data_IF_547890343727
#
_entry.id   IF_547890343727
#
_cell.length_a   1.000
_cell.length_b   1.000
_cell.length_c   1.000
_cell.angle_alpha   90.00
_cell.angle_beta   90.00
_cell.angle_gamma   90.00
#
_symmetry.space_group_name_H-M   'P 1'
#
loop_
_entity.id
_entity.type
_entity.pdbx_description
1 polymer ?
#
# COMPACT_ATOMS: atom_id res chain seq x y z
N UNK A 1 9.89 52.98 1.93
CA UNK A 1 10.64 52.35 2.70
C UNK A 1 9.75 51.31 3.30
N UNK A 2 9.64 50.13 2.95
CA UNK A 2 9.91 48.78 3.63
C UNK A 2 10.27 47.63 2.68
N UNK A 3 11.04 46.73 3.46
CA UNK A 3 11.73 45.82 3.19
C UNK A 3 11.21 44.67 2.62
N UNK A 4 10.91 44.02 1.39
CA UNK A 4 10.20 42.49 1.32
C UNK A 4 11.82 41.84 0.56
N UNK A 5 12.52 41.41 1.66
CA UNK A 5 13.55 40.60 1.83
C UNK A 5 13.29 39.50 0.40
N UNK A 6 14.17 39.27 -0.46
CA UNK A 6 14.39 37.97 -1.28
C UNK A 6 14.64 36.72 -0.14
N UNK A 7 14.00 35.57 -0.20
CA UNK A 7 14.72 34.50 0.31
C UNK A 7 15.20 33.96 -1.38
N UNK A 8 16.12 33.84 -1.34
CA UNK A 8 17.50 33.33 -2.19
C UNK A 8 16.80 31.86 -2.17
N UNK A 9 17.11 30.57 -3.25
CA UNK A 9 16.90 29.25 -3.20
C UNK A 9 18.80 29.20 -3.39
N UNK A 10 18.95 27.86 -2.30
CA UNK A 10 20.59 27.86 -1.71
C UNK A 10 20.37 26.75 -2.86
N UNK A 11 20.88 27.47 -3.64
CA UNK A 11 21.63 26.93 -4.78
C UNK A 11 22.70 25.88 -4.16
N UNK A 12 22.50 24.64 -4.27
CA UNK A 12 23.34 23.35 -3.05
C UNK A 12 24.22 23.47 -4.57
N UNK A 13 25.33 23.21 -5.01
CA UNK A 13 26.07 23.32 -5.93
C UNK A 13 26.84 21.63 -5.30
N UNK A 14 25.89 20.78 -5.73
CA UNK A 14 26.32 19.24 -5.68
C UNK A 14 27.35 19.37 -6.93
N UNK A 15 28.72 19.17 -6.61
CA UNK A 15 29.95 19.36 -7.42
C UNK A 15 30.40 17.62 -7.94
N UNK A 16 29.35 17.44 -8.49
CA UNK A 16 29.42 16.03 -9.59
C UNK A 16 30.55 16.03 -10.35
N UNK A 17 31.72 15.34 -9.72
CA UNK A 17 32.97 14.48 -10.18
C UNK A 17 32.51 13.99 -11.53
N UNK A 18 32.92 14.54 -12.48
CA UNK A 18 32.57 13.47 -13.98
C UNK A 18 33.63 11.89 -13.84
N UNK A 19 32.86 10.75 -13.57
CA UNK A 19 34.39 10.01 -13.68
C UNK A 19 34.18 9.68 -14.98
N UNK A 20 35.81 9.87 -15.46
CA UNK A 20 36.22 9.45 -16.87
C UNK A 20 35.63 8.47 -17.18
N UNK A 21 35.10 8.05 -18.59
CA UNK A 21 34.66 6.78 -18.74
C UNK A 21 35.87 6.48 -19.74
N UNK A 22 36.46 5.42 -19.35
CA UNK A 22 37.34 4.44 -20.25
C UNK A 22 36.95 4.28 -21.15
N UNK A 23 37.20 4.79 -22.67
CA UNK A 23 36.78 4.16 -23.82
C UNK A 23 37.46 2.60 -23.80
N UNK A 24 36.50 1.39 -24.20
CA UNK A 24 37.41 0.39 -24.83
C UNK A 24 36.16 -0.94 -24.91
N UNK A 25 36.30 -1.19 -26.26
CA UNK A 25 36.00 -2.91 -26.50
C UNK A 25 34.78 -2.93 -26.54
N UNK A 26 34.03 -2.90 -27.93
CA UNK A 26 33.08 -3.55 -28.67
C UNK A 26 33.60 -5.35 -28.60
N UNK A 27 32.18 -5.65 -27.60
CA UNK A 27 31.94 -6.80 -28.52
C UNK A 27 30.12 -7.10 -28.81
N UNK A 28 30.54 -7.16 -30.11
CA UNK A 28 29.64 -7.45 -30.98
C UNK A 28 28.99 -8.94 -30.97
N UNK A 29 28.07 -9.35 -30.27
CA UNK A 29 27.32 -10.37 -30.19
C UNK A 29 26.09 -10.02 -31.17
N UNK A 30 26.09 -10.78 -32.12
CA UNK A 30 24.88 -10.39 -32.93
C UNK A 30 24.75 -12.05 -32.18
N UNK A 31 22.88 -12.03 -31.53
CA UNK A 31 21.84 -12.99 -31.45
C UNK A 31 20.90 -12.89 -32.17
N UNK A 32 21.01 -13.18 -33.84
CA UNK A 32 19.91 -13.54 -34.45
C UNK A 32 18.91 -14.96 -33.64
N UNK A 33 17.90 -14.09 -32.75
CA UNK A 33 16.78 -14.50 -32.17
C UNK A 33 15.74 -14.83 -33.38
N UNK A 34 15.59 -16.16 -33.89
CA UNK A 34 14.87 -16.49 -34.73
C UNK A 34 13.48 -16.69 -34.26
N UNK A 35 12.67 -16.30 -33.95
CA UNK A 35 11.24 -16.32 -33.12
C UNK A 35 10.27 -17.38 -34.07
N UNK A 36 10.18 -18.58 -33.32
CA UNK A 36 9.20 -19.23 -34.10
C UNK A 36 7.70 -18.54 -34.54
N UNK A 37 7.03 -19.09 -35.63
CA UNK A 37 6.16 -18.06 -36.34
C UNK A 37 4.62 -18.72 -35.11
N UNK A 38 4.02 -18.15 -35.15
CA UNK A 38 2.91 -17.92 -33.96
C UNK A 38 1.88 -18.57 -34.82
N UNK A 39 1.26 -19.97 -34.28
CA UNK A 39 0.48 -20.90 -34.56
C UNK A 39 -0.82 -19.90 -34.08
N UNK A 40 -1.74 -19.12 -35.28
CA UNK A 40 -2.61 -18.70 -35.41
C UNK A 40 -3.27 -19.87 -34.96
N UNK A 41 -3.94 -20.55 -33.73
CA UNK A 41 -4.55 -21.46 -33.64
C UNK A 41 -6.45 -20.68 -33.65
N UNK A 42 -6.60 -21.46 -34.66
CA UNK A 42 -7.80 -21.19 -35.59
C UNK A 42 -9.17 -21.21 -34.49
N UNK A 43 -9.82 -20.00 -34.71
CA UNK A 43 -11.25 -20.41 -33.84
C UNK A 43 -12.16 -20.99 -34.27
N UNK A 44 -12.06 -22.32 -34.49
CA UNK A 44 -13.00 -23.30 -34.74
C UNK A 44 -13.66 -23.41 -33.91
N UNK A 45 -14.07 -23.54 -32.64
CA UNK A 45 -14.47 -24.14 -31.78
C UNK A 45 -15.83 -22.72 -31.06
N UNK A 46 -16.61 -22.69 -32.21
CA UNK A 46 -17.76 -22.09 -31.75
C UNK A 46 -18.87 -22.61 -32.73
N UNK A 47 -19.62 -24.11 -32.05
CA UNK A 47 -20.62 -24.72 -32.01
C UNK A 47 -21.43 -23.86 -32.39
N UNK A 48 -23.14 -24.30 -32.77
CA UNK A 48 -23.99 -23.57 -33.18
C UNK A 48 -24.71 -23.03 -31.76
N UNK A 49 -24.62 -21.43 -31.48
CA UNK A 49 -25.22 -21.05 -30.98
C UNK A 49 -26.60 -20.97 -30.65
N UNK A 50 -26.65 -22.26 -29.21
CA UNK A 50 -28.06 -21.98 -28.59
C UNK A 50 -28.39 -20.30 -28.66
N UNK A 51 -29.84 -20.20 -29.62
CA UNK A 51 -30.33 -19.05 -29.55
C UNK A 51 -30.99 -18.91 -28.16
N UNK A 52 -30.74 -18.24 -27.29
CA UNK A 52 -31.03 -18.50 -25.65
C UNK A 52 -32.28 -17.02 -26.06
N UNK A 53 -33.69 -17.64 -26.21
CA UNK A 53 -34.75 -17.39 -25.91
C UNK A 53 -34.75 -16.09 -24.62
N UNK A 54 -34.63 -14.77 -24.88
CA UNK A 54 -34.54 -13.39 -23.80
C UNK A 54 -35.39 -14.08 -23.05
N UNK A 55 -36.36 -14.85 -23.17
CA UNK A 55 -37.77 -14.96 -22.23
C UNK A 55 -37.97 -16.46 -21.51
N UNK A 56 -36.93 -16.99 -21.65
CA UNK A 56 -36.92 -18.25 -20.86
C UNK A 56 -36.18 -18.18 -19.59
N UNK A 57 -37.07 -18.31 -18.69
CA UNK A 57 -36.74 -18.24 -17.19
C UNK A 57 -35.66 -19.30 -16.88
N UNK A 58 -34.62 -18.10 -16.08
CA UNK A 58 -33.25 -19.07 -16.15
C UNK A 58 -33.60 -20.29 -15.11
N UNK A 59 -32.92 -21.50 -15.25
CA UNK A 59 -33.51 -22.29 -14.60
C UNK A 59 -32.40 -22.58 -13.36
N UNK A 60 -31.74 -21.81 -13.39
CA UNK A 60 -30.86 -21.43 -11.75
C UNK A 60 -31.21 -20.27 -10.74
N UNK A 61 -32.03 -19.60 -11.35
CA UNK A 61 -32.48 -18.35 -11.24
C UNK A 61 -33.79 -18.63 -9.73
N UNK A 62 -33.39 -19.53 -8.85
CA UNK A 62 -34.29 -19.96 -7.74
C UNK A 62 -34.15 -18.74 -6.77
N UNK A 63 -35.93 -18.15 -7.03
CA UNK A 63 -36.12 -16.68 -6.19
C UNK A 63 -35.76 -16.98 -4.63
N UNK A 64 -34.41 -15.91 -4.32
CA UNK A 64 -34.32 -15.96 -2.92
C UNK A 64 -35.28 -16.10 -2.02
N UNK A 65 -36.27 -15.96 -2.06
CA UNK A 65 -37.35 -16.22 -1.05
C UNK A 65 -37.23 -17.73 -0.82
N UNK A 66 -36.77 -17.93 -1.47
CA UNK A 66 -37.19 -19.48 -1.68
C UNK A 66 -35.97 -20.32 -0.88
N UNK A 67 -35.40 -19.92 -0.74
CA UNK A 67 -34.11 -20.74 -0.48
C UNK A 67 -33.69 -20.67 1.31
N UNK A 68 -34.60 -19.64 2.31
CA UNK A 68 -34.47 -19.52 2.97
C UNK A 68 -35.75 -20.16 3.80
N UNK A 69 -35.42 -21.18 5.14
CA UNK A 69 -36.08 -21.54 5.66
C UNK A 69 -37.55 -20.75 6.18
N UNK A 70 -38.78 -21.48 5.93
CA UNK A 70 -39.96 -20.85 6.27
C UNK A 70 -39.85 -20.99 8.33
N UNK A 71 -40.70 -20.10 8.55
CA UNK A 71 -40.76 -19.87 9.98
C UNK A 71 -41.12 -20.95 10.74
N UNK A 72 -42.29 -21.84 10.09
CA UNK A 72 -42.16 -23.27 9.89
C UNK A 72 -41.33 -24.37 10.22
N UNK A 73 -40.42 -24.33 9.45
CA UNK A 73 -39.20 -25.04 9.15
C UNK A 73 -38.17 -24.72 10.38
N UNK A 74 -38.40 -23.58 10.78
CA UNK A 74 -37.56 -23.57 12.09
C UNK A 74 -38.28 -23.58 13.24
N UNK A 75 -39.49 -23.88 13.53
CA UNK A 75 -40.24 -24.30 14.80
C UNK A 75 -40.10 -25.76 14.73
N UNK A 76 -40.02 -26.70 13.45
CA UNK A 76 -39.84 -27.93 13.67
C UNK A 76 -38.70 -28.27 13.63
N UNK A 77 -37.36 -27.70 13.32
CA UNK A 77 -36.10 -27.79 13.55
C UNK A 77 -36.36 -28.03 15.07
N UNK A 78 -36.61 -27.46 15.83
CA UNK A 78 -36.49 -26.61 17.58
C UNK A 78 -37.15 -27.96 17.99
N UNK A 79 -38.18 -28.40 16.94
CA UNK A 79 -38.82 -29.05 18.57
C UNK A 79 -38.28 -30.87 17.80
N UNK A 80 -37.14 -30.62 17.43
CA UNK A 80 -36.51 -32.25 17.28
C UNK A 80 -35.48 -32.17 17.85
N UNK A 81 -34.59 -31.16 18.85
CA UNK A 81 -33.34 -31.03 19.72
C UNK A 81 -33.57 -32.22 20.85
N UNK A 82 -32.82 -33.52 21.05
CA UNK A 82 -32.99 -34.05 22.08
C UNK A 82 -32.26 -33.45 23.14
N UNK A 83 -33.29 -32.83 24.70
CA UNK A 83 -32.33 -32.48 25.68
C UNK A 83 -31.28 -32.71 25.99
N UNK A 84 -30.34 -32.02 25.55
CA UNK A 84 -28.51 -32.19 26.09
C UNK A 84 -28.65 -31.57 27.49
N UNK A 85 -28.39 -33.07 27.93
CA UNK A 85 -27.88 -32.80 29.64
C UNK A 85 -26.82 -31.86 29.99
N UNK A 86 -27.18 -31.50 31.15
CA UNK A 86 -25.99 -30.05 31.26
C UNK A 86 -24.66 -30.82 31.49
N UNK A 87 -23.63 -30.13 30.63
CA UNK A 87 -22.38 -30.52 30.84
C UNK A 87 -21.82 -29.61 32.31
N UNK A 88 -21.61 -30.23 33.02
CA UNK A 88 -20.80 -30.59 34.39
C UNK A 88 -19.01 -29.93 33.35
N UNK A 89 -18.98 -28.85 33.53
CA UNK A 89 -17.09 -27.75 33.12
C UNK A 89 -16.33 -28.51 34.48
N UNK A 90 -15.13 -29.49 34.48
CA UNK A 90 -14.41 -29.55 35.28
C UNK A 90 -13.55 -28.36 35.80
N UNK A 91 -13.61 -28.30 36.80
CA UNK A 91 -12.73 -27.24 37.63
C UNK A 91 -11.22 -27.06 37.58
N UNK A 92 -10.85 -25.93 36.64
CA UNK A 92 -8.69 -26.24 36.88
C UNK A 92 -8.17 -25.92 37.93
N UNK A 93 -7.11 -26.87 37.90
CA UNK A 93 -6.56 -26.92 39.37
C UNK A 93 -5.59 -25.49 39.30
N UNK A 94 -5.09 -25.01 40.05
CA UNK A 94 -4.70 -23.93 40.44
C UNK A 94 -3.21 -24.00 41.13
N UNK A 95 -2.60 -25.02 40.07
CA UNK A 95 -0.64 -25.29 40.55
C UNK A 95 0.04 -24.93 39.27
N UNK A 96 0.86 -23.85 40.17
CA UNK A 96 1.66 -23.01 39.58
C UNK A 96 2.85 -24.28 38.49
N UNK A 97 2.87 -24.35 37.05
CA UNK A 97 3.77 -25.14 36.80
C UNK A 97 5.56 -25.26 37.00
N UNK A 98 5.70 -23.96 37.93
CA UNK A 98 7.37 -23.64 37.60
C UNK A 98 7.95 -24.49 38.39
N UNK A 99 7.57 -24.82 39.68
CA UNK A 99 8.42 -25.46 40.73
C UNK A 99 9.32 -27.17 40.31
N UNK A 100 8.17 -27.78 39.80
CA UNK A 100 8.81 -29.01 39.63
C UNK A 100 9.68 -29.32 38.25
N UNK A 101 9.42 -28.34 37.28
CA UNK A 101 10.71 -28.74 35.97
C UNK A 101 12.12 -28.61 36.40
N UNK A 102 12.67 -27.84 37.21
CA UNK A 102 13.86 -27.90 37.64
C UNK A 102 14.38 -28.61 38.99
N UNK A 103 13.83 -29.84 38.51
CA UNK A 103 14.36 -31.16 40.27
C UNK A 103 15.08 -32.73 39.08
N UNK A 104 15.14 -31.95 38.16
CA UNK A 104 15.45 -33.26 36.93
C UNK A 104 17.24 -33.30 37.00
N UNK A 105 17.82 -34.56 37.64
CA UNK A 105 18.85 -34.97 37.86
C UNK A 105 19.74 -34.88 36.60
N UNK A 106 19.16 -34.33 35.15
CA UNK A 106 20.06 -34.11 34.15
C UNK A 106 19.99 -32.63 33.37
N UNK A 107 19.02 -31.68 34.66
CA UNK A 107 19.77 -30.97 34.23
C UNK A 107 20.79 -30.03 34.39
N UNK A 108 21.66 -29.83 32.88
CA UNK A 108 22.81 -28.96 33.29
C UNK A 108 22.24 -27.46 32.91
N UNK A 109 22.47 -26.62 33.52
CA UNK A 109 22.13 -25.17 33.63
C UNK A 109 23.01 -24.54 32.57
N UNK A 110 22.46 -23.85 31.62
CA UNK A 110 23.34 -23.40 30.78
C UNK A 110 24.60 -22.68 31.03
N UNK A 111 25.52 -22.99 30.45
CA UNK A 111 26.67 -22.04 31.28
C UNK A 111 26.59 -20.25 30.51
N UNK A 112 26.55 -19.33 31.92
CA UNK A 112 26.38 -18.11 31.46
C UNK A 112 27.71 -17.78 30.77
N UNK A 113 27.49 -17.22 29.68
CA UNK A 113 28.83 -16.64 29.23
C UNK A 113 29.65 -15.44 29.99
N UNK A 114 30.74 -15.87 30.17
CA UNK A 114 31.86 -14.97 30.90
C UNK A 114 32.38 -14.12 29.99
N UNK A 115 31.39 -12.73 29.69
CA UNK A 115 31.73 -11.29 28.95
C UNK A 115 32.84 -11.04 29.55
N UNK A 116 33.95 -10.42 29.09
CA UNK A 116 35.23 -9.59 30.18
C UNK A 116 34.79 -8.55 30.93
N UNK A 117 33.25 -7.66 30.78
CA UNK A 117 32.62 -6.71 30.96
C UNK A 117 31.84 -6.93 32.24
N UNK A 118 32.49 -7.32 33.40
CA UNK A 118 31.75 -6.88 34.42
C UNK A 118 30.39 -7.75 34.57
N UNK A 119 29.64 -7.54 35.91
CA UNK A 119 28.45 -8.31 35.98
C UNK A 119 27.54 -7.62 34.73
N UNK A 120 27.03 -8.59 33.88
CA UNK A 120 26.40 -8.05 33.29
C UNK A 120 24.75 -7.89 33.83
N UNK A 121 24.86 -6.11 33.70
CA UNK A 121 23.17 -6.03 34.71
C UNK A 121 22.44 -6.49 33.40
N UNK A 122 21.52 -7.56 34.57
CA UNK A 122 20.59 -8.43 33.45
C UNK A 122 19.84 -7.62 32.37
N UNK A 123 19.65 -7.65 30.99
CA UNK A 123 19.46 -6.85 29.90
C UNK A 123 18.31 -6.08 30.71
N UNK A 124 18.43 -4.21 30.56
CA UNK A 124 17.55 -3.46 31.16
C UNK A 124 16.08 -3.90 30.46
N UNK A 125 15.60 -4.78 31.62
CA UNK A 125 13.82 -5.22 31.86
C UNK A 125 13.34 -3.74 31.24
N UNK A 126 13.37 -3.50 29.76
CA UNK A 126 12.53 -2.34 29.04
C UNK A 126 11.21 -2.21 30.20
N UNK A 127 10.78 -1.63 30.98
CA UNK A 127 9.81 -1.43 31.47
C UNK A 127 8.63 -2.02 30.23
N UNK A 128 8.46 -3.51 30.83
CA UNK A 128 7.46 -3.63 29.68
C UNK A 128 6.24 -3.02 29.64
N UNK A 129 6.20 -1.84 28.26
CA UNK A 129 5.55 -0.57 28.10
C UNK A 129 4.07 -1.42 27.90
N UNK A 130 3.77 -1.80 28.70
CA UNK A 130 2.50 -2.93 28.96
C UNK A 130 1.44 -1.72 28.29
N UNK A 131 1.20 -1.17 27.34
CA UNK A 131 0.46 -0.54 26.15
C UNK A 131 -1.06 -1.42 26.78
N UNK A 132 -1.10 -2.41 27.06
CA UNK A 132 -2.15 -3.54 27.18
C UNK A 132 -2.53 -2.95 29.01
N UNK A 133 -1.84 -1.88 29.60
CA UNK A 133 -2.71 -1.48 30.54
C UNK A 133 -3.06 0.15 30.59
N UNK A 134 -2.09 0.58 29.66
CA UNK A 134 -2.78 2.00 29.10
C UNK A 134 -4.23 1.81 28.65
N UNK A 135 -4.61 0.97 27.82
CA UNK A 135 -5.58 0.28 26.70
C UNK A 135 -6.52 -0.33 27.61
N UNK A 136 -5.61 -0.69 28.52
CA UNK A 136 -6.52 -1.61 29.35
C UNK A 136 -7.91 -0.64 30.06
N UNK A 137 -7.26 0.62 30.54
CA UNK A 137 -8.31 0.50 31.11
C UNK A 137 -9.43 2.01 30.31
N UNK A 138 -9.13 1.90 29.09
CA UNK A 138 -9.79 2.40 27.87
C UNK A 138 -10.96 1.58 27.37
N UNK A 139 -10.52 0.27 27.28
CA UNK A 139 -11.69 -0.75 26.55
C UNK A 139 -12.50 -1.74 27.38
N UNK A 140 -12.25 -1.20 28.92
CA UNK A 140 -13.39 -1.54 29.75
C UNK A 140 -13.39 -3.53 29.34
N UNK A 141 -14.46 -3.95 29.35
CA UNK A 141 -14.66 -5.45 29.88
C UNK A 141 -14.84 -5.76 28.38
N UNK A 142 -14.11 -5.49 27.05
CA UNK A 142 -14.50 -5.61 25.54
C UNK A 142 -13.57 -6.81 25.65
N UNK A 143 -13.79 -8.11 25.13
CA UNK A 143 -12.80 -9.21 24.28
C UNK A 143 -11.87 -8.66 23.39
N UNK A 144 -10.57 -9.12 24.10
CA UNK A 144 -9.32 -8.31 24.13
C UNK A 144 -8.46 -9.86 22.77
N UNK A 145 -8.98 -11.04 23.40
CA UNK A 145 -8.39 -11.95 22.32
C UNK A 145 -9.37 -11.91 20.78
N UNK A 146 -9.98 -11.38 20.58
CA UNK A 146 -10.26 -11.26 18.73
C UNK A 146 -8.66 -11.20 18.57
N UNK A 147 -8.38 -12.07 17.45
CA UNK A 147 -7.38 -11.94 16.49
C UNK A 147 -8.04 -10.60 15.18
N UNK A 148 -6.72 -10.18 15.60
CA UNK A 148 -6.90 -9.26 14.15
C UNK A 148 -7.00 -9.98 12.77
N UNK A 149 -8.12 -9.75 12.25
CA UNK A 149 -8.60 -10.03 10.61
C UNK A 149 -8.89 -9.09 9.62
N UNK A 150 -8.67 -9.00 8.75
CA UNK A 150 -9.17 -7.96 7.63
C UNK A 150 -9.98 -8.89 7.04
N UNK A 151 -11.41 -8.11 7.06
CA UNK A 151 -12.44 -8.53 5.93
C UNK A 151 -12.20 -8.83 4.97
N UNK A 152 -11.59 -8.08 4.43
CA UNK A 152 -11.32 -8.11 2.30
C UNK A 152 -10.48 -10.06 2.74
N UNK A 153 -10.03 -10.19 3.69
CA UNK A 153 -8.90 -11.85 3.44
C UNK A 153 -10.31 -12.94 4.43
N UNK A 154 -11.79 -12.44 4.36
CA UNK A 154 -12.40 -13.34 4.66
C UNK A 154 -12.79 -14.18 3.07
N UNK A 155 -13.81 -15.37 3.42
CA UNK A 155 -14.15 -15.72 2.65
C UNK A 155 -15.76 -14.59 1.79
N UNK A 156 -15.41 -14.74 0.29
CA UNK A 156 -15.92 -13.90 -0.12
C UNK A 156 -18.05 -14.35 0.16
N UNK A 157 -18.07 -15.54 0.47
CA UNK A 157 -20.01 -16.00 0.89
C UNK A 157 -19.89 -16.46 2.12
N UNK A 158 -20.90 -16.78 2.17
CA UNK A 158 -21.52 -17.07 3.53
C UNK A 158 -21.79 -16.15 4.83
N UNK A 159 -22.38 -14.71 4.83
CA UNK A 159 -22.41 -13.70 6.00
C UNK A 159 -23.73 -13.39 5.84
N UNK A 160 -24.30 -13.07 6.76
CA UNK A 160 -25.92 -12.05 7.29
C UNK A 160 -25.41 -10.87 6.72
N UNK A 161 -24.38 -10.21 6.61
CA UNK A 161 -23.77 -8.68 5.87
C UNK A 161 -22.93 -8.79 5.10
N UNK A 162 -23.30 -9.25 3.69
CA UNK A 162 -22.36 -9.91 2.83
C UNK A 162 -21.10 -8.95 2.13
N UNK A 163 -21.85 -7.05 2.68
CA UNK A 163 -21.11 -6.18 2.48
C UNK A 163 -20.01 -6.02 3.22
N UNK A 164 -20.21 -6.43 4.45
CA UNK A 164 -19.32 -5.77 5.89
C UNK A 164 -18.32 -8.06 6.08
N UNK A 165 -18.85 -8.38 5.61
CA UNK A 165 -18.44 -9.80 5.91
C UNK A 165 -18.79 -10.52 6.83
N UNK A 166 -19.87 -10.05 7.68
CA UNK A 166 -20.45 -10.52 9.49
C UNK A 166 -21.56 -11.04 9.24
N UNK A 167 -20.95 -11.86 10.51
CA UNK A 167 -22.43 -12.68 10.51
C UNK A 167 -23.21 -11.74 11.81
N UNK A 168 -24.22 -11.72 12.44
CA UNK A 168 -24.92 -11.53 13.31
C UNK A 168 -24.34 -11.95 14.69
N UNK A 169 -24.41 -11.07 15.54
CA UNK A 169 -23.74 -11.69 16.78
C UNK A 169 -22.43 -11.94 16.85
N UNK A 170 -21.41 -11.59 15.96
CA UNK A 170 -19.81 -11.72 15.76
C UNK A 170 -19.67 -10.58 16.64
N UNK A 171 -18.27 -11.31 17.76
CA UNK A 171 -17.10 -10.18 18.56
C UNK A 171 -16.42 -9.42 17.39
N UNK A 172 -16.97 -7.70 16.90
CA UNK A 172 -15.79 -7.06 16.92
C UNK A 172 -14.81 -6.78 17.01
N UNK A 173 -13.58 -6.27 16.15
CA UNK A 173 -11.78 -6.10 17.14
C UNK A 173 -12.15 -4.96 17.19
N UNK A 174 -11.50 -4.62 18.21
CA UNK A 174 -11.46 -2.56 18.91
C UNK A 174 -11.30 -1.76 17.77
N UNK A 175 -10.57 -2.34 16.90
CA UNK A 175 -10.19 -1.10 15.95
C UNK A 175 -10.22 -1.66 14.65
N UNK A 176 -11.70 -1.70 14.50
CA UNK A 176 -12.41 -2.52 13.46
C UNK A 176 -12.41 -2.11 12.74
N UNK A 177 -12.56 -0.25 12.60
CA UNK A 177 -12.55 0.54 11.41
C UNK A 177 -11.52 0.88 10.51
N UNK A 178 -10.52 0.07 10.85
CA UNK A 178 -8.63 -0.41 10.17
C UNK A 178 -9.24 -1.49 9.47
N UNK A 179 -10.00 -2.56 9.79
CA UNK A 179 -9.93 -3.89 9.21
C UNK A 179 -10.90 -4.62 8.33
N UNK A 180 -11.98 -3.33 8.39
CA UNK A 180 -13.21 -3.13 7.71
C UNK A 180 -13.18 -2.88 6.55
N UNK A 181 -14.09 -3.49 5.45
CA UNK A 181 -14.26 -3.42 3.94
C UNK A 181 -13.82 -1.80 3.65
N UNK A 182 -14.76 -0.82 4.30
CA UNK A 182 -15.22 0.47 3.92
C UNK A 182 -14.55 1.38 4.85
N UNK A 183 -13.69 0.56 5.64
CA UNK A 183 -12.43 0.90 6.85
C UNK A 183 -11.34 2.12 5.88
N UNK A 184 -11.18 3.22 6.58
CA UNK A 184 -9.79 4.28 5.98
C UNK A 184 -8.52 3.06 6.79
N UNK A 185 -8.31 1.69 6.05
CA UNK A 185 -7.69 1.24 6.58
C UNK A 185 -6.41 0.50 5.71
N UNK A 186 -5.36 0.66 5.97
CA UNK A 186 -4.49 -0.42 5.14
C UNK A 186 -4.80 -1.13 4.17
N UNK A 187 -4.43 -1.30 2.90
CA UNK A 187 -5.25 -2.49 1.89
C UNK A 187 -4.39 -3.66 2.39
N UNK A 188 -4.81 -5.21 2.60
CA UNK A 188 -4.26 -5.94 2.70
C UNK A 188 -2.89 -6.54 1.98
N UNK A 189 -2.68 -5.94 0.45
CA UNK A 189 -1.79 -6.21 -0.85
C UNK A 189 -0.73 -4.79 -0.30
N UNK A 190 0.15 -4.78 0.72
CA UNK A 190 0.45 -3.58 0.87
C UNK A 190 1.86 -3.02 -0.25
N UNK A 191 2.14 -4.15 -0.98
CA UNK A 191 3.16 -4.40 -2.30
C UNK A 191 2.51 -3.59 -3.33
N UNK A 192 1.20 -3.71 -3.49
CA UNK A 192 0.70 -3.07 -4.97
C UNK A 192 0.54 -1.76 -4.63
N UNK A 193 -0.34 -0.81 -4.02
CA UNK A 193 -0.37 0.38 -3.83
C UNK A 193 2.06 0.86 -3.64
N UNK A 194 2.09 0.40 -3.57
CA UNK A 194 4.05 0.66 -3.30
C UNK A 194 4.47 0.11 -4.35
N UNK A 195 4.16 -0.40 -5.28
CA UNK A 195 4.56 -0.13 -7.00
C UNK A 195 3.96 0.84 -7.51
N UNK A 196 2.83 0.79 -7.41
CA UNK A 196 1.86 1.97 -8.15
C UNK A 196 2.78 3.52 -7.84
N UNK A 197 3.30 3.71 -6.70
CA UNK A 197 3.97 4.79 -6.29
C UNK A 197 5.19 4.86 -6.63
N UNK A 198 5.73 3.67 -6.63
CA UNK A 198 7.32 3.95 -7.14
C UNK A 198 7.10 4.04 -9.06
N UNK A 199 5.77 3.72 -9.56
CA UNK A 199 5.62 4.16 -11.24
C UNK A 199 5.40 5.51 -10.89
N UNK A 200 4.19 5.74 -10.03
CA UNK A 200 4.41 7.36 -10.67
C UNK A 200 5.32 8.46 -10.05
N UNK A 201 6.09 7.64 -9.11
CA UNK A 201 7.14 9.02 -9.02
C UNK A 201 8.71 8.51 -9.78
N UNK A 202 8.60 7.41 -10.52
CA UNK A 202 9.48 7.30 -11.64
C UNK A 202 9.36 8.08 -13.16
N UNK A 203 7.71 8.11 -13.02
CA UNK A 203 7.47 9.07 -13.98
C UNK A 203 7.21 10.53 -14.02
N UNK A 204 7.31 10.46 -12.97
CA UNK A 204 7.61 12.21 -12.37
C UNK A 204 8.86 12.48 -12.31
N UNK A 205 9.97 11.58 -12.25
CA UNK A 205 11.18 11.74 -12.36
C UNK A 205 11.52 12.06 -13.75
N UNK A 206 11.22 10.81 -14.63
CA UNK A 206 11.77 10.62 -15.89
C UNK A 206 11.35 12.38 -16.41
N UNK A 207 9.61 12.66 -16.45
CA UNK A 207 9.48 14.12 -16.80
C UNK A 207 10.65 15.51 -16.56
N UNK A 208 10.61 15.00 -15.10
CA UNK A 208 11.75 16.22 -14.75
C UNK A 208 12.52 16.26 -15.20
N UNK A 209 13.31 14.95 -15.35
CA UNK A 209 14.42 14.89 -16.53
C UNK A 209 14.57 14.93 -17.65
N UNK A 210 13.80 14.95 -18.10
CA UNK A 210 13.49 15.45 -19.52
C UNK A 210 13.48 17.03 -19.81
N UNK A 211 12.64 17.51 -18.89
CA UNK A 211 12.43 19.02 -18.94
C UNK A 211 14.21 19.67 -18.65
N UNK A 212 14.71 18.66 -17.51
CA UNK A 212 16.12 19.50 -16.75
C UNK A 212 17.20 19.49 -17.86
N UNK A 213 17.17 18.39 -19.10
CA UNK A 213 18.19 17.99 -19.66
C UNK A 213 17.68 18.86 -21.37
N UNK A 214 16.50 19.03 -21.41
CA UNK A 214 16.21 19.67 -22.48
C UNK A 214 17.11 21.66 -22.78
N UNK A 215 18.11 21.83 -23.14
CA UNK A 215 18.47 23.24 -23.42
C UNK A 215 18.03 23.63 -24.28
N UNK A 216 16.85 24.54 -24.22
CA UNK A 216 16.61 25.36 -24.86
C UNK A 216 16.80 26.19 -26.14
N UNK A 217 17.83 26.41 -25.73
CA UNK A 217 19.24 27.41 -26.21
C UNK A 217 19.58 26.58 -27.72
N UNK A 218 20.02 25.33 -27.39
CA UNK A 218 20.75 24.84 -28.50
C UNK A 218 19.71 23.56 -29.61
N UNK A 219 18.21 23.76 -29.00
CA UNK A 219 17.24 23.36 -30.01
C UNK A 219 16.44 24.39 -30.75
N UNK A 220 16.75 25.81 -30.80
CA UNK A 220 15.91 26.54 -31.70
C UNK A 220 16.89 26.52 -32.75
N UNK A 221 15.65 26.28 -33.84
CA UNK A 221 16.20 26.02 -35.48
C UNK A 221 15.72 27.61 -35.83
N UNK A 222 15.37 28.64 -35.46
CA UNK A 222 15.56 29.99 -36.09
C UNK A 222 15.97 30.62 -35.21
N UNK A 223 16.49 31.72 -35.40
CA UNK A 223 17.11 33.15 -34.83
C UNK A 223 15.85 33.83 -34.23
N UNK A 224 16.54 34.84 -33.12
CA UNK A 224 15.29 34.99 -32.22
C UNK A 224 14.76 36.62 -33.22
N UNK A 225 13.55 36.98 -33.16
CA UNK A 225 12.89 38.05 -34.18
C UNK A 225 13.43 39.37 -33.42
N UNK A 226 14.12 39.88 -34.95
CA UNK A 226 14.79 41.31 -34.83
C UNK A 226 13.79 41.99 -34.83
N UNK A 227 13.40 42.83 -34.37
CA UNK A 227 12.97 44.03 -34.26
C UNK A 227 13.10 45.46 -34.27
N UNK A 228 12.64 46.82 -35.33
CA UNK A 228 14.00 47.42 -35.62
C UNK A 228 13.15 48.83 -34.14
N UNK A 229 14.01 50.06 -34.09
CA UNK A 229 14.19 50.69 -33.40
C UNK A 229 14.70 49.97 -31.85
N UNK A 230 15.71 49.47 -31.80
CA UNK A 230 16.66 48.70 -30.34
C UNK A 230 15.55 48.24 -30.01
N UNK A 231 15.06 47.28 -30.39
CA UNK A 231 14.10 46.08 -29.97
C UNK A 231 12.86 46.61 -29.32
N UNK A 232 12.12 47.88 -30.04
CA UNK A 232 10.65 48.93 -29.09
C UNK A 232 11.54 49.26 -27.98
N UNK A 233 12.25 49.68 -28.07
CA UNK A 233 13.21 50.00 -26.48
C UNK A 233 11.98 51.06 -25.94
N UNK A 234 12.12 51.93 -26.73
CA UNK A 234 11.13 53.25 -26.58
C UNK A 234 9.36 53.03 -25.64
N UNK A 235 8.96 52.03 -26.55
CA UNK A 235 7.46 51.38 -26.28
C UNK A 235 7.23 50.45 -25.29
N UNK A 236 8.55 49.67 -25.04
CA UNK A 236 8.24 48.81 -24.05
C UNK A 236 8.67 49.66 -22.46
N UNK A 237 9.09 50.70 -22.64
CA UNK A 237 8.75 51.49 -21.36
C UNK A 237 10.60 51.95 -21.30
N UNK A 238 11.21 51.50 -21.89
CA UNK A 238 12.92 52.27 -21.36
C UNK A 238 13.00 53.49 -21.63
N UNK A 239 13.74 54.26 -20.57
CA UNK A 239 14.10 55.48 -20.43
C UNK A 239 14.70 55.76 -21.40
N UNK A 240 13.92 57.22 -22.08
CA UNK A 240 14.26 57.90 -23.44
C UNK A 240 15.90 58.43 -23.48
N UNK A 241 16.29 58.69 -22.07
CA UNK A 241 17.43 59.63 -22.21
C UNK A 241 19.26 58.60 -21.87
N UNK A 242 18.92 56.84 -21.87
CA UNK A 242 19.48 56.14 -21.47
C UNK A 242 19.77 55.25 -22.67
N UNK A 243 20.47 55.47 -23.73
CA UNK A 243 20.20 54.42 -25.13
C UNK A 243 20.56 53.19 -24.11
N UNK A 244 21.45 52.35 -23.36
CA UNK A 244 21.70 51.55 -23.02
C UNK A 244 20.94 50.64 -21.82
N UNK A 245 19.85 51.14 -21.54
CA UNK A 245 18.45 50.54 -20.90
C UNK A 245 17.78 49.40 -21.91
N UNK A 246 18.09 48.80 -21.79
CA UNK A 246 17.57 47.28 -22.79
C UNK A 246 16.99 46.10 -21.94
N UNK A 247 17.58 46.34 -20.45
CA UNK A 247 16.59 45.76 -19.19
C UNK A 247 15.56 45.51 -19.36
N UNK A 248 14.37 46.20 -20.00
CA UNK A 248 12.98 45.86 -20.54
C UNK A 248 12.87 45.00 -21.28
N UNK A 249 13.25 45.18 -22.44
CA UNK A 249 13.48 44.56 -23.83
C UNK A 249 13.96 43.41 -23.79
N UNK A 250 15.07 43.03 -23.31
CA UNK A 250 15.60 42.22 -23.26
C UNK A 250 15.45 40.55 -22.37
N UNK A 251 14.73 41.05 -21.22
CA UNK A 251 14.02 40.13 -20.09
C UNK A 251 12.58 39.24 -20.54
N UNK A 252 12.00 40.18 -21.69
CA UNK A 252 10.73 39.47 -21.52
C UNK A 252 10.56 39.12 -23.26
N UNK A 253 11.55 38.61 -23.68
CA UNK A 253 11.22 38.17 -25.14
C UNK A 253 11.84 36.33 -24.95
#
# INVERSE_FOLDING_TARGET
MSTWRLLRPISVFLSARTPSIPQALCCRCASTSTAPPRQDRKLDQYGPQLVDDPFAPDPLHKTASQQWPTEADILEATRSQPATLPVTLPSHPSSSPDAAFFQHPLYIPLAQPKTGLGPIIPPLKWPEYDQSVLSAQQSGDYPRDVPMQWTQLRDPYKYWDQQGRRNYGEIMYDHDNYTDFLGIGPEVHWYVPFMGMMKVFGFIALVAFGVAWYDPAANMYFTERDYPYDGLRLELGGDPEDPDDRAQAARRL
#
